data_IF_537662634555
#
_entry.id   IF_537662634555
#
_cell.length_a   1.000
_cell.length_b   1.000
_cell.length_c   1.000
_cell.angle_alpha   90.00
_cell.angle_beta   90.00
_cell.angle_gamma   90.00
#
_symmetry.space_group_name_H-M   'P 1'
#
loop_
_entity.id
_entity.type
_entity.pdbx_description
1 polymer ?
#
# COMPACT_ATOMS: atom_id res chain seq x y z
N UNK A 1 15.43 16.05 -10.47
CA UNK A 1 14.80 15.52 -8.86
C UNK A 1 16.07 14.47 -8.28
N UNK A 2 15.85 14.76 -7.10
CA UNK A 2 16.82 13.47 -7.04
C UNK A 2 16.31 12.44 -6.14
N UNK A 3 16.96 11.02 -6.31
CA UNK A 3 16.14 9.57 -5.70
C UNK A 3 15.10 9.46 -4.98
N UNK A 4 16.04 10.04 -4.12
CA UNK A 4 15.46 10.66 -2.69
C UNK A 4 14.17 11.26 -2.23
N UNK A 5 13.88 12.24 -3.54
CA UNK A 5 12.42 13.50 -3.74
C UNK A 5 11.59 12.34 -4.35
N UNK A 6 11.70 11.34 -5.51
CA UNK A 6 11.02 11.12 -6.16
C UNK A 6 10.55 9.95 -4.94
N UNK A 7 11.62 9.19 -4.15
CA UNK A 7 10.76 8.13 -3.60
C UNK A 7 9.74 8.63 -1.96
N UNK A 8 10.53 10.10 -1.74
CA UNK A 8 9.49 10.89 -0.69
C UNK A 8 8.17 10.81 -1.20
N UNK A 9 8.05 11.23 -2.95
CA UNK A 9 6.86 11.33 -3.63
C UNK A 9 6.04 10.20 -3.50
N UNK A 10 6.46 9.49 -3.78
CA UNK A 10 5.83 8.12 -3.94
C UNK A 10 5.36 7.43 -3.02
N UNK A 11 5.77 7.65 -1.45
CA UNK A 11 5.59 7.74 -0.24
C UNK A 11 4.11 8.35 -0.17
N UNK A 12 3.94 9.25 -0.34
CA UNK A 12 2.86 10.67 0.28
C UNK A 12 1.65 9.90 -0.72
N UNK A 13 1.81 9.48 -2.04
CA UNK A 13 1.23 9.12 -2.92
C UNK A 13 0.59 7.49 -2.31
N UNK A 14 1.84 6.90 -1.66
CA UNK A 14 0.99 5.47 -1.13
C UNK A 14 0.05 5.38 -0.14
N UNK A 15 0.31 6.51 0.66
CA UNK A 15 -0.11 6.60 1.80
C UNK A 15 -1.96 6.99 1.41
N UNK A 16 -1.71 8.45 0.66
CA UNK A 16 -2.87 8.64 0.61
C UNK A 16 -4.06 8.06 0.06
N UNK A 17 -3.44 7.36 -1.39
CA UNK A 17 -4.48 6.40 -2.47
C UNK A 17 -4.39 5.12 -1.52
N UNK A 18 -3.79 4.89 -0.56
CA UNK A 18 -3.97 3.20 0.05
C UNK A 18 -5.42 3.93 1.33
N UNK A 19 -5.13 5.26 1.57
CA UNK A 19 -6.44 5.59 2.39
C UNK A 19 -7.69 5.51 1.51
N UNK A 20 -7.37 6.13 0.09
CA UNK A 20 -8.48 7.05 -0.35
C UNK A 20 -9.46 5.74 -0.86
N UNK A 21 -8.44 4.34 -1.39
CA UNK A 21 -9.11 2.94 -1.66
C UNK A 21 -9.59 2.47 -0.79
N UNK A 22 -9.06 2.41 0.34
CA UNK A 22 -9.70 1.58 2.04
C UNK A 22 -10.86 2.20 1.98
N UNK A 23 -11.18 3.67 1.98
CA UNK A 23 -12.35 4.15 2.07
C UNK A 23 -13.44 3.59 1.08
N UNK A 24 -13.34 4.06 -0.04
CA UNK A 24 -14.07 3.31 -0.68
C UNK A 24 -14.54 1.70 -1.15
N UNK A 25 -13.46 1.16 -0.50
CA UNK A 25 -14.27 0.05 -0.48
C UNK A 25 -15.12 -0.78 0.85
N UNK A 26 -14.91 0.44 1.66
CA UNK A 26 -15.59 0.40 2.90
C UNK A 26 -16.85 1.09 2.47
N UNK A 27 -17.14 1.85 1.61
CA UNK A 27 -18.34 2.73 1.51
C UNK A 27 -19.03 1.39 0.31
N UNK A 28 -18.21 0.70 -0.60
CA UNK A 28 -18.95 -0.39 -1.38
C UNK A 28 -19.49 -1.73 -0.16
N UNK A 29 -18.89 -1.89 1.01
CA UNK A 29 -19.10 -3.00 1.63
C UNK A 29 -20.43 -2.46 2.47
N UNK A 30 -20.42 -1.30 3.43
CA UNK A 30 -21.66 -0.57 3.53
C UNK A 30 -23.10 -0.50 2.78
N UNK A 31 -22.75 -0.10 1.68
CA UNK A 31 -23.36 -0.19 0.18
C UNK A 31 -24.43 -1.77 0.15
N UNK A 32 -23.42 -2.45 0.93
CA UNK A 32 -23.62 -4.04 0.33
C UNK A 32 -23.20 -4.30 -1.57
N UNK A 33 -22.51 -3.10 -1.78
CA UNK A 33 -22.32 -3.69 -3.01
C UNK A 33 -21.58 -5.04 -3.25
N UNK A 34 -21.71 -5.30 -4.82
CA UNK A 34 -20.15 -6.17 -5.44
C UNK A 34 -18.59 -5.18 -5.85
N UNK A 35 -17.45 -5.88 -5.48
CA UNK A 35 -16.81 -4.95 -6.38
C UNK A 35 -16.85 -5.95 -7.88
N UNK A 36 -16.43 -4.12 -7.89
CA UNK A 36 -16.83 -4.11 -9.93
C UNK A 36 -14.97 -4.09 -10.59
N UNK A 37 -14.89 -4.20 -11.62
CA UNK A 37 -13.39 -4.10 -12.09
C UNK A 37 -12.85 -2.70 -11.99
N UNK A 38 -13.82 -1.69 -11.53
CA UNK A 38 -12.53 -0.82 -11.57
C UNK A 38 -11.93 -0.54 -9.94
N UNK A 39 -12.47 -0.86 -9.13
CA UNK A 39 -12.10 -1.24 -7.97
C UNK A 39 -10.88 -2.00 -8.11
N UNK A 40 -11.00 -3.31 -8.74
CA UNK A 40 -9.78 -4.19 -9.05
C UNK A 40 -8.87 -3.38 -9.75
N UNK A 41 -9.13 -2.72 -10.52
CA UNK A 41 -8.15 -1.47 -11.39
C UNK A 41 -7.50 -0.29 -10.10
N UNK A 42 -7.99 -0.38 -9.40
CA UNK A 42 -7.09 0.67 -8.27
C UNK A 42 -6.75 -0.17 -7.16
N UNK A 43 -7.04 -1.51 -6.78
CA UNK A 43 -5.91 -2.38 -6.20
C UNK A 43 -4.99 -2.47 -6.89
N UNK A 44 -4.54 -2.82 -7.76
CA UNK A 44 -3.63 -2.75 -8.52
C UNK A 44 -2.84 -1.66 -8.93
N UNK A 45 -3.49 -0.34 -9.24
CA UNK A 45 -2.46 0.68 -8.78
C UNK A 45 -2.21 0.72 -7.46
N UNK A 46 -2.77 0.52 -6.65
CA UNK A 46 -2.19 0.62 -5.46
C UNK A 46 -0.80 -0.26 -4.34
N UNK A 47 -1.05 -1.34 -5.07
CA UNK A 47 0.17 -2.49 -5.57
C UNK A 47 1.01 -1.74 -5.75
N UNK A 48 1.43 -1.95 -7.40
CA UNK A 48 2.29 -0.66 -8.02
C UNK A 48 3.17 -0.15 -7.36
N UNK A 49 2.46 0.72 -6.50
CA UNK A 49 2.77 2.24 -5.82
C UNK A 49 3.94 1.62 -4.92
N UNK A 50 3.32 0.76 -4.37
CA UNK A 50 4.03 0.12 -3.28
C UNK A 50 5.17 -1.07 -3.78
N UNK A 51 5.14 -1.09 -4.71
CA UNK A 51 6.21 -2.07 -5.55
C UNK A 51 7.63 -0.86 -5.82
N UNK A 52 7.20 -0.38 -6.69
CA UNK A 52 7.58 0.76 -6.97
C UNK A 52 8.28 1.71 -5.86
N UNK A 53 7.96 1.89 -4.61
CA UNK A 53 8.57 2.27 -3.83
C UNK A 53 9.58 1.45 -2.74
N UNK A 54 9.42 0.13 -3.29
CA UNK A 54 10.37 -0.66 -2.77
C UNK A 54 11.41 -1.04 -3.08
N UNK A 55 11.27 -0.56 -4.89
CA UNK A 55 12.39 -0.93 -5.69
C UNK A 55 13.26 0.14 -5.69
N UNK A 56 12.33 1.67 -5.68
CA UNK A 56 13.13 2.80 -5.38
C UNK A 56 14.22 2.59 -3.85
N UNK A 57 13.77 1.99 -3.08
CA UNK A 57 13.66 1.87 -1.83
C UNK A 57 15.18 0.77 -1.49
N UNK A 58 15.10 0.35 -2.11
CA UNK A 58 16.17 -1.04 -2.47
C UNK A 58 17.33 -0.11 -3.65
N UNK A 59 17.37 0.74 -4.52
CA UNK A 59 18.26 1.38 -5.31
C UNK A 59 19.00 2.29 -3.98
N UNK A 60 18.15 2.80 -3.32
CA UNK A 60 18.90 3.90 -2.47
C UNK A 60 19.59 2.85 -1.37
N UNK A 61 19.66 2.02 -1.06
CA UNK A 61 20.26 0.83 0.26
C UNK A 61 21.38 1.10 -0.89
N UNK A 62 21.43 0.25 -2.02
CA UNK A 62 22.05 -0.43 -2.68
C UNK A 62 23.63 0.85 -3.23
N UNK A 63 23.04 2.85 -3.21
CA UNK A 63 23.46 3.02 -3.23
C UNK A 63 24.51 4.35 -1.93
N UNK A 64 24.17 3.49 -1.20
CA UNK A 64 24.54 3.34 0.68
C UNK A 64 23.24 4.34 1.81
N UNK A 65 22.69 4.94 0.79
CA UNK A 65 21.75 5.26 1.44
C UNK A 65 20.36 4.43 2.57
N UNK A 66 21.04 4.83 3.33
CA UNK A 66 20.30 3.43 4.45
C UNK A 66 18.94 4.09 5.25
N UNK A 67 17.91 3.42 6.03
CA UNK A 67 16.97 3.72 6.89
C UNK A 67 17.53 4.27 8.11
N UNK A 68 17.12 4.91 9.26
CA UNK A 68 17.39 5.00 10.66
C UNK A 68 17.31 4.08 11.42
N UNK A 69 16.01 3.48 10.80
CA UNK A 69 15.82 2.05 11.82
C UNK A 69 15.26 0.87 10.67
N UNK A 70 15.85 -0.35 11.19
CA UNK A 70 15.27 -1.31 10.75
C UNK A 70 14.27 -1.78 10.12
N UNK A 71 13.17 -1.72 11.18
CA UNK A 71 11.83 -2.18 10.77
C UNK A 71 11.29 -0.99 9.59
N UNK A 72 12.26 -0.27 9.03
CA UNK A 72 11.47 0.63 7.65
C UNK A 72 11.50 -0.92 7.06
N UNK A 73 12.18 -1.52 6.63
CA UNK A 73 12.47 -2.44 6.20
C UNK A 73 11.11 -3.34 5.84
N UNK A 74 10.51 -4.03 7.08
CA UNK A 74 9.33 -4.69 7.54
C UNK A 74 8.10 -3.85 7.08
N UNK A 75 8.27 -2.65 7.30
CA UNK A 75 6.91 -1.90 6.72
C UNK A 75 7.02 -1.61 5.12
N UNK A 76 8.35 -1.80 4.43
CA UNK A 76 8.54 -2.00 3.13
C UNK A 76 7.41 -3.27 2.73
N UNK A 77 8.45 -4.18 3.40
CA UNK A 77 7.66 -5.52 2.33
C UNK A 77 6.25 -5.83 3.10
N UNK A 78 5.53 -5.58 3.74
CA UNK A 78 4.44 -5.16 4.31
C UNK A 78 3.56 -4.50 3.32
N UNK A 79 4.16 -3.35 2.38
CA UNK A 79 3.56 -2.19 1.95
C UNK A 79 3.19 -3.23 0.34
N UNK A 80 4.21 -4.37 -0.30
CA UNK A 80 3.98 -5.58 -1.08
C UNK A 80 3.23 -6.66 -1.37
N UNK A 81 3.26 -7.67 -0.09
CA UNK A 81 3.08 -8.55 0.60
C UNK A 81 1.38 -8.60 0.51
N UNK A 82 0.61 -7.49 1.33
CA UNK A 82 -0.49 -7.70 1.72
C UNK A 82 -1.50 -7.47 0.58
N UNK A 83 -1.63 -7.08 -0.15
CA UNK A 83 -2.82 -6.85 -1.03
C UNK A 83 -2.95 -8.22 -2.05
N UNK A 84 -1.92 -8.88 -2.56
CA UNK A 84 -1.21 -10.05 -2.97
C UNK A 84 -1.72 -11.40 -2.23
N UNK A 85 -1.63 -11.04 -0.70
CA UNK A 85 -2.24 -12.09 0.20
C UNK A 85 -3.89 -11.95 0.47
N UNK A 86 -4.06 -10.82 0.58
CA UNK A 86 -5.41 -10.88 0.40
C UNK A 86 -6.29 -11.21 -0.87
N UNK A 87 -5.63 -10.99 -1.94
CA UNK A 87 -6.58 -11.61 -2.63
C UNK A 87 -6.75 -13.28 -2.95
N UNK A 88 -5.22 -13.86 -2.67
CA UNK A 88 -5.23 -15.35 -2.08
C UNK A 88 -6.53 -15.60 -1.31
N UNK A 89 -6.02 -14.62 -0.02
CA UNK A 89 -7.20 -15.43 1.13
C UNK A 89 -8.74 -15.04 0.37
N UNK A 90 -9.00 -13.73 -0.17
CA UNK A 90 -10.67 -14.21 -0.26
C UNK A 90 -10.63 -14.45 -2.06
N UNK A 91 -9.87 -15.55 -2.35
CA UNK A 91 -9.55 -16.26 -3.26
C UNK A 91 -9.70 -15.68 -5.01
N UNK A 92 -10.04 -13.72 -4.51
CA UNK A 92 -10.41 -12.91 -5.83
C UNK A 92 -12.40 -12.94 -5.84
N UNK A 93 -12.75 -13.31 -4.60
CA UNK A 93 -14.18 -13.48 -5.06
C UNK A 93 -15.13 -11.65 -4.38
N UNK A 94 -16.03 -11.23 -5.66
CA UNK A 94 -16.41 -10.22 -5.55
C UNK A 94 -17.53 -9.39 -4.46
N UNK A 95 -17.91 -10.11 -3.74
CA UNK A 95 -18.48 -9.42 -2.46
C UNK A 95 -18.69 -9.00 -1.51
N UNK A 96 -19.47 -8.56 -1.24
CA UNK A 96 -19.64 -7.17 -0.43
C UNK A 96 -18.63 -7.47 0.91
N UNK A 97 -18.79 -8.79 1.36
CA UNK A 97 -17.84 -9.28 2.01
C UNK A 97 -16.49 -9.18 2.06
N UNK A 98 -15.92 -9.20 1.19
CA UNK A 98 -14.75 -9.12 1.10
C UNK A 98 -14.16 -7.91 0.75
N UNK A 99 -15.22 -6.65 0.12
CA UNK A 99 -15.05 -5.19 0.33
C UNK A 99 -14.54 -4.91 1.43
N UNK A 100 -15.33 -5.07 2.55
CA UNK A 100 -14.63 -5.41 4.43
C UNK A 100 -13.04 -5.61 4.22
N UNK A 101 -12.90 -6.78 3.71
CA UNK A 101 -11.13 -7.16 3.79
C UNK A 101 -9.93 -5.92 3.23
N UNK A 102 -10.82 -5.81 1.91
CA UNK A 102 -9.58 -4.61 0.98
C UNK A 102 -10.13 -3.85 1.74
N UNK A 103 -11.12 -3.04 2.52
CA UNK A 103 -11.18 -2.05 3.20
C UNK A 103 -10.68 -1.96 4.42
N UNK A 104 -10.23 -2.86 5.05
CA UNK A 104 -9.31 -2.44 6.64
C UNK A 104 -7.69 -2.97 5.82
N UNK A 105 -7.48 -3.98 4.64
CA UNK A 105 -5.77 -3.74 4.62
C UNK A 105 -5.36 -2.35 4.08
N UNK A 106 -6.46 -1.60 3.08
CA UNK A 106 -5.81 -0.53 2.60
C UNK A 106 -5.65 0.02 3.17
N UNK A 107 -6.41 0.57 3.97
CA UNK A 107 -6.72 1.68 5.87
C UNK A 107 -5.37 1.24 6.58
N UNK A 108 -5.39 -0.42 6.56
CA UNK A 108 -3.68 -0.75 7.47
C UNK A 108 -2.72 -0.39 6.52
N UNK A 109 -2.91 -0.48 5.43
CA UNK A 109 -1.29 -0.22 4.78
C UNK A 109 -0.97 1.39 4.29
N UNK A 110 -2.42 2.27 4.39
CA UNK A 110 -1.81 3.73 4.64
C UNK A 110 -1.52 3.82 6.11
N UNK A 111 -1.58 3.04 7.10
CA UNK A 111 -1.17 3.62 8.69
C UNK A 111 0.20 2.65 8.22
N UNK A 112 0.95 1.55 7.56
CA UNK A 112 1.94 1.20 8.05
C UNK A 112 2.84 2.20 6.66
N UNK A 113 2.42 2.95 6.05
CA UNK A 113 3.37 3.44 5.30
C UNK A 113 3.58 4.90 6.05
N UNK A 114 2.65 5.45 7.01
CA UNK A 114 2.68 6.47 7.57
C UNK A 114 4.05 6.20 9.05
N UNK A 115 3.69 4.97 9.24
CA UNK A 115 5.28 4.13 10.42
C UNK A 115 6.52 4.46 9.52
N UNK A 116 6.58 3.60 8.27
CA UNK A 116 7.39 3.50 7.72
C UNK A 116 8.21 5.18 7.27
N UNK A 117 7.28 6.64 7.37
CA UNK A 117 7.94 7.47 7.09
C UNK A 117 8.80 8.22 8.47
N UNK A 118 8.11 7.44 9.35
CA UNK A 118 8.46 8.11 11.06
C UNK A 118 10.10 7.21 11.10
N UNK A 119 9.97 6.06 10.80
CA UNK A 119 11.50 5.10 10.63
C UNK A 119 12.87 5.40 9.35
N UNK A 120 11.85 6.41 8.63
CA UNK A 120 12.75 6.65 7.37
C UNK A 120 13.76 7.58 8.00
N UNK A 121 13.33 8.46 8.53
CA UNK A 121 13.53 9.84 9.08
C UNK A 121 15.03 9.99 10.12
N UNK A 122 16.44 9.53 9.74
CA UNK A 122 17.33 9.84 10.54
C UNK A 122 18.50 10.76 10.06
#
# INVERSE_FOLDING_TARGET
MALTDIHSRIFTTATVYSAIVGLWALFIAVRQRKIDSNFWGTLIINELIFVAQAIIGLILVFQGRMPARDVHYLYGILGVIIIPSAFAFTRGRDTHREAYIYGAICLFLAGVALRAAATAAG
#
